data_IF_303917786721
#
_entry.id   IF_303917786721
#
_cell.length_a   1.000
_cell.length_b   1.000
_cell.length_c   1.000
_cell.angle_alpha   90.00
_cell.angle_beta   90.00
_cell.angle_gamma   90.00
#
_symmetry.space_group_name_H-M   'P 1'
#
loop_
_entity.id
_entity.type
_entity.pdbx_description
1 polymer ?
#
# COMPACT_ATOMS: atom_id res chain seq x y z
N UNK A 1 -36.53 17.88 4.57
CA UNK A 1 -35.71 18.36 3.49
C UNK A 1 -34.37 17.88 3.83
N UNK A 2 -33.38 16.83 4.37
CA UNK A 2 -32.46 16.50 5.01
C UNK A 2 -31.54 15.33 4.60
N UNK A 3 -31.92 14.30 3.45
CA UNK A 3 -31.60 13.03 3.13
C UNK A 3 -30.36 13.32 2.74
N UNK A 4 -29.70 14.51 1.89
CA UNK A 4 -28.18 14.22 0.78
C UNK A 4 -27.32 14.20 2.15
N UNK A 5 -27.42 14.80 3.13
CA UNK A 5 -26.24 14.79 4.12
C UNK A 5 -25.83 12.93 4.46
N UNK A 6 -26.72 12.50 5.01
CA UNK A 6 -26.48 11.08 5.60
C UNK A 6 -26.42 10.34 4.12
N UNK A 7 -26.68 10.23 2.98
CA UNK A 7 -26.24 9.74 1.63
C UNK A 7 -24.59 9.98 1.17
N UNK A 8 -24.52 11.64 1.50
CA UNK A 8 -22.93 12.20 1.21
C UNK A 8 -21.88 11.19 2.48
N UNK A 9 -22.27 11.10 3.45
CA UNK A 9 -21.82 10.46 4.57
C UNK A 9 -21.54 8.67 4.59
N UNK A 10 -22.91 8.24 3.73
CA UNK A 10 -22.60 7.23 3.54
C UNK A 10 -21.49 6.80 2.49
N UNK A 11 -21.67 7.53 1.32
CA UNK A 11 -21.02 7.54 0.24
C UNK A 11 -19.20 7.78 0.90
N UNK A 12 -18.96 8.40 1.58
CA UNK A 12 -17.60 8.44 2.32
C UNK A 12 -17.06 7.85 2.68
N UNK A 13 -18.03 6.79 3.96
CA UNK A 13 -17.69 6.00 4.40
C UNK A 13 -16.87 4.45 3.76
N UNK A 14 -18.06 4.28 2.71
CA UNK A 14 -17.94 3.00 1.90
C UNK A 14 -16.44 3.18 0.72
N UNK A 15 -16.37 4.64 0.54
CA UNK A 15 -14.88 4.66 -0.11
C UNK A 15 -13.32 4.58 0.38
N UNK A 16 -13.93 5.06 1.98
CA UNK A 16 -12.33 4.77 2.67
C UNK A 16 -12.29 3.50 3.19
N UNK A 17 -13.46 2.72 2.99
CA UNK A 17 -13.12 1.15 3.59
C UNK A 17 -12.57 0.62 2.27
N UNK A 18 -13.24 0.91 1.15
CA UNK A 18 -12.52 0.06 -0.11
C UNK A 18 -11.39 1.01 -0.19
N UNK A 19 -11.01 2.17 0.09
CA UNK A 19 -9.40 2.24 -0.18
C UNK A 19 -8.60 1.68 0.75
N UNK A 20 -9.18 1.17 1.97
CA UNK A 20 -8.34 1.08 3.19
C UNK A 20 -7.95 -0.93 2.98
N UNK A 21 -8.58 -1.56 1.85
CA UNK A 21 -7.94 -2.68 1.72
C UNK A 21 -7.32 -3.02 0.37
N UNK A 22 -6.01 -3.71 0.31
CA UNK A 22 -5.12 -4.01 -0.79
C UNK A 22 -5.39 -5.76 -0.79
N UNK A 23 -4.67 -6.10 -2.14
CA UNK A 23 -4.31 -7.71 -2.24
C UNK A 23 -3.08 -7.69 -2.61
N UNK A 24 -2.25 -8.54 -2.05
CA UNK A 24 -0.98 -9.10 -2.45
C UNK A 24 -0.96 -10.03 -2.79
N UNK A 25 -0.17 -10.99 -3.79
CA UNK A 25 -0.04 -12.45 -4.82
C UNK A 25 1.41 -12.57 -4.41
N UNK A 26 1.36 -14.19 -4.35
CA UNK A 26 2.41 -14.85 -3.75
C UNK A 26 4.30 -14.38 -4.40
N UNK A 27 3.84 -14.10 -5.77
CA UNK A 27 4.75 -13.63 -6.32
C UNK A 27 5.29 -11.92 -5.92
N UNK A 28 4.41 -11.23 -5.50
CA UNK A 28 4.76 -9.95 -4.83
C UNK A 28 5.16 -9.49 -3.64
N UNK A 29 6.03 -8.34 -2.85
CA UNK A 29 5.71 -7.70 -1.57
C UNK A 29 5.84 -6.52 -1.86
N UNK A 30 4.96 -5.81 -0.54
CA UNK A 30 4.93 -4.51 -0.58
C UNK A 30 5.43 -3.50 0.46
N UNK A 31 5.97 -2.42 0.03
CA UNK A 31 6.32 -1.70 1.35
C UNK A 31 5.36 -0.63 1.36
N UNK A 32 5.06 -0.31 2.58
CA UNK A 32 3.80 0.90 3.03
C UNK A 32 4.73 1.94 3.60
N UNK A 33 4.50 3.38 2.85
CA UNK A 33 4.91 4.50 3.30
C UNK A 33 3.71 5.41 3.46
N UNK A 34 4.13 6.18 4.81
CA UNK A 34 3.51 7.06 5.88
C UNK A 34 4.07 8.40 5.33
N UNK A 35 3.31 9.18 4.85
CA UNK A 35 4.26 10.95 4.25
C UNK A 35 5.16 10.32 3.74
N UNK A 36 5.69 9.83 2.97
CA UNK A 36 7.01 9.59 2.37
C UNK A 36 8.42 8.64 3.41
N UNK A 37 7.66 8.27 4.20
CA UNK A 37 8.68 7.64 5.00
C UNK A 37 7.99 6.08 5.07
N UNK A 38 9.29 5.04 4.97
CA UNK A 38 8.82 3.34 5.05
C UNK A 38 8.15 3.11 6.27
N UNK A 39 6.71 3.00 6.59
CA UNK A 39 6.76 1.92 8.09
C UNK A 39 6.32 0.89 7.97
N UNK A 40 7.12 0.29 8.96
CA UNK A 40 7.44 -1.25 9.25
C UNK A 40 8.62 -1.64 8.17
N UNK A 41 8.55 -2.74 8.50
CA UNK A 41 8.85 -3.70 7.20
C UNK A 41 8.16 -4.32 5.99
N UNK A 42 9.15 -4.74 5.16
CA UNK A 42 8.17 -5.52 3.59
C UNK A 42 7.26 -6.70 4.21
N UNK A 43 5.99 -6.25 3.67
CA UNK A 43 4.99 -7.20 3.38
C UNK A 43 4.95 -8.29 2.65
N UNK A 44 5.07 -9.54 2.73
CA UNK A 44 5.56 -10.67 2.44
C UNK A 44 4.62 -11.61 2.09
N UNK A 45 3.58 -11.77 2.92
CA UNK A 45 2.57 -12.62 3.08
C UNK A 45 1.37 -12.17 2.06
N UNK A 46 1.18 -13.50 1.14
CA UNK A 46 -0.29 -13.18 0.06
C UNK A 46 -1.44 -13.36 0.72
N UNK A 47 -1.86 -12.68 0.02
CA UNK A 47 -3.88 -12.48 0.36
C UNK A 47 -4.19 -10.59 0.76
N UNK A 48 -4.75 -10.88 1.83
CA UNK A 48 -5.86 -9.45 1.75
C UNK A 48 -5.24 -8.89 3.24
N UNK A 49 -4.85 -7.86 2.76
CA UNK A 49 -3.80 -6.92 3.61
C UNK A 49 -4.93 -5.47 3.78
N UNK A 50 -4.75 -5.21 5.61
CA UNK A 50 -5.33 -3.21 5.28
C UNK A 50 -4.06 -2.07 5.20
N UNK A 51 -4.25 -1.22 4.71
CA UNK A 51 -3.79 -0.15 4.84
C UNK A 51 -4.63 1.33 5.30
N UNK A 52 -4.13 2.24 6.46
CA UNK A 52 -5.17 3.27 6.33
C UNK A 52 -5.03 4.68 5.19
N UNK A 53 -6.60 4.60 4.66
CA UNK A 53 -6.22 5.29 3.73
C UNK A 53 -6.10 6.50 3.65
N UNK A 54 -5.92 7.46 2.84
CA UNK A 54 -5.33 8.65 2.29
C UNK A 54 -3.78 9.10 3.10
N UNK A 55 -3.45 8.48 3.84
CA UNK A 55 -1.74 8.50 4.27
C UNK A 55 -0.75 7.10 4.39
N UNK A 56 -1.54 6.22 4.27
CA UNK A 56 -0.50 4.77 3.65
C UNK A 56 -0.56 4.59 2.01
N UNK A 57 0.03 4.80 1.25
CA UNK A 57 0.45 4.15 -0.18
C UNK A 57 1.35 3.36 0.04
N UNK A 58 0.86 1.91 -1.13
CA UNK A 58 0.97 0.58 -1.19
C UNK A 58 2.46 0.67 -2.39
N UNK A 59 3.76 0.49 -2.20
CA UNK A 59 3.99 0.32 -3.38
C UNK A 59 4.51 -1.25 -3.54
N UNK A 60 4.35 -1.70 -4.45
CA UNK A 60 4.09 -3.49 -5.02
C UNK A 60 5.51 -3.57 -5.60
N UNK A 61 5.98 -4.64 -4.95
CA UNK A 61 7.21 -5.12 -5.82
C UNK A 61 7.15 -6.50 -6.20
N UNK A 62 8.20 -6.81 -7.25
CA UNK A 62 8.39 -8.70 -7.13
C UNK A 62 9.49 -8.94 -6.36
N UNK A 63 9.23 -10.08 -5.69
CA UNK A 63 10.00 -11.08 -4.81
C UNK A 63 11.33 -11.67 -5.64
N UNK A 64 10.87 -11.81 -7.28
CA UNK A 64 12.34 -12.34 -8.18
C UNK A 64 13.25 -11.63 -8.18
N UNK A 65 12.42 -9.89 -7.98
CA UNK A 65 14.06 -9.12 -8.21
C UNK A 65 15.07 -9.39 -6.53
N UNK A 66 15.80 -9.78 -7.85
CA UNK A 66 17.04 -9.77 -6.64
C UNK A 66 17.57 -8.34 -6.15
N UNK A 67 17.74 -8.48 -5.13
CA UNK A 67 17.92 -6.93 -4.28
C UNK A 67 19.64 -6.47 -4.68
N UNK A 68 20.02 -5.81 -4.69
CA UNK A 68 21.44 -5.12 -5.44
C UNK A 68 22.20 -5.23 -4.31
N UNK A 69 22.74 -6.18 -4.12
CA UNK A 69 24.15 -6.04 -2.90
C UNK A 69 25.11 -5.36 -3.75
N UNK A 70 25.23 -4.46 -4.11
CA UNK A 70 26.14 -3.72 -5.30
C UNK A 70 26.76 -2.43 -4.16
N UNK A 71 28.32 -2.37 -3.77
CA UNK A 71 28.84 -1.56 -3.27
C UNK A 71 28.23 -0.06 -3.60
N UNK A 72 27.65 1.05 -3.12
CA UNK A 72 27.50 2.27 -3.03
C UNK A 72 27.82 3.16 -4.38
N UNK A 73 29.20 2.74 -4.76
CA UNK A 73 30.37 3.39 -5.52
C UNK A 73 29.69 2.67 -7.09
N UNK A 74 29.02 2.04 -6.93
CA UNK A 74 29.34 0.81 -8.48
C UNK A 74 27.55 1.27 -9.23
N UNK A 75 27.62 1.77 -10.65
CA UNK A 75 26.20 1.96 -11.38
C UNK A 75 27.21 0.99 -11.96
N UNK A 76 26.49 -0.56 -12.40
CA UNK A 76 25.81 -1.37 -13.46
C UNK A 76 26.21 -0.57 -14.98
N UNK A 77 27.46 -0.37 -15.38
CA UNK A 77 27.25 -0.05 -16.81
C UNK A 77 26.76 -0.88 -18.00
#
# INVERSE_FOLDING_TARGET
MSRPLGAVGLVVVLLLLYSSVYTLSETEQAILTQFGKPVGGPVTQAGLHLKLPLIQEVHHFDKRWLEFDGDANQIPT
#
